data_IF_863328184655
#
_entry.id   IF_863328184655
#
_cell.length_a   1.000
_cell.length_b   1.000
_cell.length_c   1.000
_cell.angle_alpha   90.00
_cell.angle_beta   90.00
_cell.angle_gamma   90.00
#
_symmetry.space_group_name_H-M   'P 1'
#
loop_
_entity.id
_entity.type
_entity.pdbx_description
1 polymer ?
#
# COMPACT_ATOMS: atom_id res chain seq x y z
N UNK A 1 -16.38 -12.77 3.74
CA UNK A 1 -14.39 -12.80 3.56
C UNK A 1 -13.44 -11.70 2.83
N UNK A 2 -12.60 -11.09 4.11
CA UNK A 2 -11.60 -10.08 3.56
C UNK A 2 -11.23 -10.60 1.75
N UNK A 3 -11.37 -9.06 0.99
CA UNK A 3 -10.78 -9.63 -0.02
C UNK A 3 -9.08 -8.73 -0.48
N UNK A 4 -8.54 -9.25 -0.76
CA UNK A 4 -6.89 -8.98 -0.49
C UNK A 4 -6.55 -7.96 -2.27
N UNK A 5 -5.93 -7.22 -2.31
CA UNK A 5 -5.30 -6.58 -3.22
C UNK A 5 -3.93 -6.40 -3.52
N UNK A 6 -2.97 -7.17 -4.06
CA UNK A 6 -1.92 -6.94 -4.10
C UNK A 6 -1.21 -6.05 -5.10
N UNK A 7 -0.35 -4.92 -5.18
CA UNK A 7 0.06 -3.82 -5.69
C UNK A 7 1.27 -3.93 -5.18
N UNK A 8 1.70 -4.26 -6.90
CA UNK A 8 3.57 -4.14 -7.16
C UNK A 8 3.58 -3.13 -8.22
N UNK A 9 4.92 -2.89 -8.47
CA UNK A 9 5.96 -2.10 -9.44
C UNK A 9 6.38 -2.55 -9.80
N UNK A 10 6.76 -2.33 -11.18
CA UNK A 10 7.80 -2.38 -12.43
C UNK A 10 9.07 -1.10 -13.01
N UNK A 11 9.70 -1.86 -13.24
CA UNK A 11 10.81 -0.77 -14.29
C UNK A 11 11.20 -0.14 -13.44
N UNK A 12 11.07 0.92 -12.61
CA UNK A 12 11.43 1.93 -11.87
C UNK A 12 11.56 2.21 -10.22
N UNK A 13 11.86 2.44 -9.23
CA UNK A 13 11.30 2.99 -8.03
C UNK A 13 10.78 4.19 -7.77
N UNK A 14 9.98 4.97 -7.09
CA UNK A 14 9.84 6.14 -6.91
C UNK A 14 8.58 6.60 -7.98
N UNK A 15 7.10 5.89 -8.16
CA UNK A 15 6.98 5.91 -9.34
C UNK A 15 5.12 6.10 -8.68
N UNK A 16 5.21 6.63 -7.46
CA UNK A 16 4.06 6.71 -6.40
C UNK A 16 3.01 5.94 -6.33
N UNK A 17 3.59 4.71 -5.83
CA UNK A 17 3.29 3.38 -5.69
C UNK A 17 2.12 3.57 -4.25
N UNK A 18 2.44 4.04 -3.39
CA UNK A 18 1.67 4.57 -2.31
C UNK A 18 0.79 5.21 -2.64
N UNK A 19 0.48 6.49 -3.28
CA UNK A 19 -0.30 7.34 -3.57
C UNK A 19 -1.15 6.72 -4.16
N UNK A 20 -1.04 5.82 -5.67
CA UNK A 20 -1.83 5.00 -5.74
C UNK A 20 -2.88 4.05 -5.02
N UNK A 21 -2.24 3.51 -4.20
CA UNK A 21 -2.71 2.84 -2.99
C UNK A 21 -3.28 3.00 -2.00
N UNK A 22 -2.91 4.45 -1.93
CA UNK A 22 -3.92 5.28 -0.55
C UNK A 22 -5.33 5.71 -1.86
N UNK A 23 -4.81 6.26 -2.62
CA UNK A 23 -5.96 6.76 -3.55
C UNK A 23 -7.47 5.64 -3.99
N UNK A 24 -6.95 4.39 -4.27
CA UNK A 24 -7.48 3.27 -4.64
C UNK A 24 -8.31 2.82 -3.34
N UNK A 25 -7.77 2.84 -1.80
CA UNK A 25 -8.40 2.63 -0.73
C UNK A 25 -9.54 4.00 -0.23
N UNK A 26 -9.10 5.44 -1.26
CA UNK A 26 -10.38 6.08 -0.88
C UNK A 26 -11.64 5.95 -1.58
N UNK A 27 -11.18 5.66 -2.55
CA UNK A 27 -12.00 5.69 -3.83
C UNK A 27 -12.93 3.93 -3.33
N UNK A 28 -12.71 2.63 -2.99
CA UNK A 28 -13.09 1.87 -2.06
C UNK A 28 -14.04 2.55 -0.53
N UNK A 29 -13.27 2.99 0.12
CA UNK A 29 -13.94 4.21 1.15
C UNK A 29 -15.14 4.42 0.91
N UNK A 30 -15.27 5.70 -0.19
CA UNK A 30 -16.46 6.13 -0.73
C UNK A 30 -17.54 5.31 -0.86
N UNK A 31 -16.76 4.24 -1.24
CA UNK A 31 -18.51 3.08 -1.76
C UNK A 31 -18.70 2.24 -0.67
N UNK A 32 -18.78 2.64 0.66
CA UNK A 32 -19.01 2.27 1.75
C UNK A 32 -18.09 1.21 2.08
N UNK A 33 -17.11 0.50 1.70
CA UNK A 33 -16.06 -0.62 1.96
C UNK A 33 -15.50 -0.42 3.32
N UNK A 34 -15.34 -1.38 3.77
CA UNK A 34 -13.89 -1.22 4.96
C UNK A 34 -12.80 -1.80 4.61
N UNK A 35 -12.10 -0.44 4.40
CA UNK A 35 -10.39 -0.85 3.73
C UNK A 35 -9.45 -0.87 4.68
N UNK A 36 -8.29 -1.66 4.86
CA UNK A 36 -6.95 -1.27 5.02
C UNK A 36 -6.05 -1.95 4.10
N UNK A 37 -4.96 -0.59 4.86
CA UNK A 37 -3.78 -0.64 3.97
C UNK A 37 -2.46 -1.06 4.65
N UNK A 38 -1.62 -1.56 4.15
CA UNK A 38 -0.64 -2.54 4.71
C UNK A 38 1.24 -2.66 3.56
N UNK A 39 1.90 -1.56 3.89
CA UNK A 39 3.12 -1.57 3.49
C UNK A 39 4.07 -2.66 3.54
N UNK A 40 4.64 -3.51 2.83
CA UNK A 40 5.97 -4.87 2.95
C UNK A 40 7.22 -3.55 2.41
N UNK A 41 8.02 -3.58 3.56
CA UNK A 41 8.91 -2.58 3.12
C UNK A 41 9.78 -3.55 3.08
N UNK A 42 10.77 -3.46 1.90
CA UNK A 42 12.07 -5.39 1.84
C UNK A 42 13.30 -4.80 2.57
N UNK A 43 13.66 -4.13 3.69
CA UNK A 43 14.39 -3.50 4.36
C UNK A 43 14.93 -4.77 5.27
N UNK A 44 16.04 -4.79 5.86
CA UNK A 44 16.64 -5.88 6.67
C UNK A 44 16.54 -5.27 7.85
N UNK A 45 16.06 -3.72 8.03
CA UNK A 45 16.06 -2.91 9.36
C UNK A 45 14.76 -3.47 10.10
N UNK A 46 14.73 -4.00 11.08
CA UNK A 46 13.49 -4.67 11.61
C UNK A 46 12.80 -3.65 12.51
N UNK A 47 12.72 -2.27 12.28
CA UNK A 47 11.80 -0.99 12.31
C UNK A 47 12.76 0.28 11.72
N UNK A 48 12.27 1.52 11.39
CA UNK A 48 12.17 2.39 10.60
C UNK A 48 13.10 3.38 11.77
N UNK A 49 12.81 3.60 12.87
CA UNK A 49 13.09 3.88 14.10
C UNK A 49 14.82 4.23 13.93
N UNK A 50 15.59 3.55 13.01
CA UNK A 50 16.95 3.26 12.90
C UNK A 50 17.33 3.87 11.83
N UNK A 51 17.26 3.93 10.67
CA UNK A 51 16.78 4.67 9.26
C UNK A 51 17.61 5.66 9.42
#
# INVERSE_FOLDING_TARGET
MAKFIFITGGVVSSLGKGIAAASLGACLEARGLKVSVIKLDPYINVDPGTM
#
